data_IF_350594408303
#
_entry.id   IF_350594408303
#
_cell.length_a   1.000
_cell.length_b   1.000
_cell.length_c   1.000
_cell.angle_alpha   90.00
_cell.angle_beta   90.00
_cell.angle_gamma   90.00
#
_symmetry.space_group_name_H-M   'P 1'
#
loop_
_entity.id
_entity.type
_entity.pdbx_description
1 polymer ?
#
# COMPACT_ATOMS: atom_id res chain seq x y z
N UNK A 1 -18.70 9.37 -21.90
CA UNK A 1 -17.92 8.42 -22.28
C UNK A 1 -17.26 7.42 -21.53
N UNK A 2 -17.45 6.42 -20.89
CA UNK A 2 -17.23 5.58 -20.21
C UNK A 2 -16.96 3.85 -20.82
N UNK A 3 -16.19 3.97 -22.02
CA UNK A 3 -15.88 2.29 -22.20
C UNK A 3 -14.54 2.42 -22.74
N UNK A 4 -14.04 1.88 -21.86
CA UNK A 4 -13.06 1.09 -21.63
C UNK A 4 -12.96 -0.19 -20.83
N UNK A 5 -13.62 -0.86 -20.36
CA UNK A 5 -13.92 -2.10 -19.57
C UNK A 5 -12.64 -1.84 -18.74
N UNK A 6 -11.77 -1.33 -17.14
CA UNK A 6 -10.96 -1.53 -16.30
C UNK A 6 -10.88 -3.05 -16.43
N UNK A 7 -10.16 -3.86 -16.46
CA UNK A 7 -9.83 -5.53 -16.03
C UNK A 7 -9.16 -5.37 -14.43
N UNK A 8 -9.80 -6.46 -14.22
CA UNK A 8 -9.01 -6.43 -12.89
C UNK A 8 -7.73 -7.22 -12.77
N UNK A 9 -7.20 -7.43 -13.61
CA UNK A 9 -5.44 -7.93 -14.32
C UNK A 9 -4.95 -6.27 -13.99
N UNK A 10 -5.63 -5.19 -15.00
CA UNK A 10 -4.64 -3.54 -15.00
C UNK A 10 -4.86 -2.95 -13.23
N UNK A 11 -5.45 -3.55 -12.31
CA UNK A 11 -5.91 -2.89 -11.38
C UNK A 11 -4.99 -3.69 -10.60
N UNK A 12 -4.66 -4.95 -10.70
CA UNK A 12 -3.97 -5.78 -9.50
C UNK A 12 -2.33 -5.42 -10.18
N UNK A 13 -2.21 -5.31 -10.98
CA UNK A 13 -0.99 -5.32 -11.72
C UNK A 13 -0.47 -3.78 -11.85
N UNK A 14 -1.49 -2.70 -11.42
CA UNK A 14 -1.05 -1.16 -11.26
C UNK A 14 -0.36 -0.83 -10.03
N UNK A 15 0.75 -0.74 -10.59
CA UNK A 15 1.44 0.15 -9.32
C UNK A 15 2.24 1.25 -9.41
N UNK A 16 1.39 2.35 -10.09
CA UNK A 16 1.17 3.89 -10.14
C UNK A 16 -0.39 4.24 -9.48
N UNK A 17 -0.90 2.84 -8.97
CA UNK A 17 -2.35 3.05 -8.41
C UNK A 17 -3.34 4.10 -8.93
N UNK A 18 -3.66 4.19 -10.27
CA UNK A 18 -4.21 5.19 -11.21
C UNK A 18 -5.61 5.23 -10.70
N UNK A 19 -6.23 4.01 -10.37
CA UNK A 19 -7.91 3.96 -10.13
C UNK A 19 -7.84 4.51 -8.64
N UNK A 20 -6.92 4.50 -7.46
CA UNK A 20 -6.80 5.13 -6.66
C UNK A 20 -6.58 6.76 -6.81
N UNK A 21 -6.19 7.40 -7.54
CA UNK A 21 -5.85 9.06 -7.82
C UNK A 21 -7.24 9.22 -8.52
N UNK A 22 -7.42 8.46 -9.63
CA UNK A 22 -9.07 8.73 -10.28
C UNK A 22 -10.22 9.16 -8.57
N UNK A 23 -9.81 8.13 -8.39
CA UNK A 23 -11.41 7.84 -7.08
C UNK A 23 -11.14 9.43 -6.03
N UNK A 24 -9.60 9.63 -6.05
CA UNK A 24 -9.44 10.97 -5.19
C UNK A 24 -10.01 12.46 -5.95
N UNK A 25 -9.27 12.16 -7.23
CA UNK A 25 -9.94 12.91 -7.95
C UNK A 25 -11.50 13.92 -7.81
N UNK A 26 -12.38 12.68 -8.19
CA UNK A 26 -13.86 12.33 -7.82
C UNK A 26 -14.19 13.08 -6.43
N UNK A 27 -13.32 12.47 -5.71
CA UNK A 27 -14.14 12.96 -3.55
C UNK A 27 -13.11 13.30 -3.34
N UNK A 28 -12.88 14.74 -3.63
CA UNK A 28 -11.76 15.90 -2.88
C UNK A 28 -12.13 15.80 -1.67
N UNK A 29 -11.36 15.57 -0.72
CA UNK A 29 -11.03 16.30 0.53
C UNK A 29 -11.33 14.40 1.10
N UNK A 30 -11.70 13.21 0.48
CA UNK A 30 -11.90 12.14 1.30
C UNK A 30 -10.58 11.23 1.21
N UNK A 31 -10.15 10.52 1.85
CA UNK A 31 -8.87 9.82 2.29
C UNK A 31 -8.75 8.74 1.55
N UNK A 32 -7.91 7.79 0.80
CA UNK A 32 -7.35 6.54 0.54
C UNK A 32 -6.31 5.29 1.56
N UNK A 33 -7.09 4.78 2.39
CA UNK A 33 -6.32 3.91 3.11
C UNK A 33 -5.10 2.06 2.45
N UNK A 34 -4.54 2.67 2.51
CA UNK A 34 -3.88 1.37 2.43
C UNK A 34 -3.72 0.15 3.25
N UNK A 35 -4.34 -0.98 3.29
CA UNK A 35 -3.99 -1.84 3.95
C UNK A 35 -3.32 -2.80 3.57
N UNK A 36 -1.99 -3.82 4.77
CA UNK A 36 -1.28 -4.80 4.58
C UNK A 36 -2.13 -5.93 4.85
N UNK A 37 -2.00 -7.19 3.83
CA UNK A 37 -2.57 -8.31 4.19
C UNK A 37 -2.15 -9.03 5.82
N UNK A 38 -3.45 -10.23 5.75
CA UNK A 38 -4.34 -10.50 5.38
C UNK A 38 -6.06 -9.81 6.07
N UNK A 39 -5.84 -9.50 7.09
CA UNK A 39 -6.84 -8.79 7.93
C UNK A 39 -6.94 -7.58 7.91
N UNK A 40 -8.09 -6.66 7.81
CA UNK A 40 -8.01 -5.69 8.11
C UNK A 40 -9.95 -4.93 8.59
N UNK A 41 -10.47 -4.08 8.99
CA UNK A 41 -11.20 -3.39 9.30
C UNK A 41 -11.74 -2.49 8.44
N UNK A 42 -12.01 -3.14 7.18
CA UNK A 42 -12.41 -2.48 5.89
C UNK A 42 -13.83 -1.73 5.72
N UNK A 43 -14.82 -2.50 7.08
CA UNK A 43 -16.20 -2.32 7.11
C UNK A 43 -15.64 -0.63 7.85
N UNK A 44 -15.03 -0.53 8.44
CA UNK A 44 -14.87 0.80 9.61
C UNK A 44 -14.15 1.96 8.54
N UNK A 45 -12.84 1.79 8.20
CA UNK A 45 -12.53 2.56 6.73
C UNK A 45 -13.81 3.06 5.60
N UNK A 46 -14.41 2.36 5.46
CA UNK A 46 -15.12 2.10 4.44
C UNK A 46 -16.65 3.61 5.56
N UNK A 47 -17.14 2.84 6.53
CA UNK A 47 -18.00 3.59 7.17
C UNK A 47 -17.35 5.23 7.39
N UNK A 48 -16.14 5.03 7.85
CA UNK A 48 -15.62 6.84 7.81
C UNK A 48 -15.57 7.65 7.02
N UNK A 49 -16.19 7.26 5.57
CA UNK A 49 -15.85 8.17 4.19
C UNK A 49 -14.66 7.85 3.94
N UNK A 50 -13.68 6.91 3.78
CA UNK A 50 -12.47 6.43 3.01
C UNK A 50 -12.42 5.39 2.43
N UNK A 51 -11.32 5.22 1.44
CA UNK A 51 -11.31 4.38 0.52
C UNK A 51 -10.70 3.18 1.17
N UNK A 52 -10.94 1.67 1.57
CA UNK A 52 -10.12 0.92 1.77
C UNK A 52 -9.31 0.30 0.91
N UNK A 53 -7.70 0.13 0.35
CA UNK A 53 -7.26 -0.63 -0.64
C UNK A 53 -6.09 -1.17 -0.07
N UNK A 54 -6.37 -2.68 -0.41
CA UNK A 54 -5.52 -4.04 -0.70
C UNK A 54 -4.11 -3.82 -1.15
N UNK A 55 -3.08 -3.90 -0.08
CA UNK A 55 -1.52 -3.36 -0.95
C UNK A 55 -0.99 -5.01 -0.53
N UNK A 56 -0.85 -5.68 -1.88
CA UNK A 56 -0.49 -6.82 -1.79
C UNK A 56 1.34 -6.52 -2.03
N UNK A 57 1.85 -6.11 -2.09
CA UNK A 57 3.56 -5.85 -2.48
C UNK A 57 3.87 -5.35 -4.08
N UNK A 58 4.79 -5.84 -4.73
CA UNK A 58 4.87 -5.75 -5.93
C UNK A 58 5.31 -6.62 -7.06
N UNK A 59 5.30 -8.10 -6.16
CA UNK A 59 5.87 -9.33 -7.07
C UNK A 59 7.30 -9.27 -7.45
N UNK A 60 7.80 -9.17 -8.57
CA UNK A 60 8.92 -9.11 -9.31
C UNK A 60 8.91 -7.53 -9.83
N UNK A 61 8.03 -6.69 -9.84
CA UNK A 61 7.99 -5.97 -10.40
C UNK A 61 8.58 -4.11 -10.27
N UNK A 62 9.47 -4.55 -9.31
CA UNK A 62 10.44 -3.61 -8.62
C UNK A 62 11.52 -4.18 -8.19
N UNK A 63 12.60 -3.73 -8.39
CA UNK A 63 13.92 -3.87 -8.20
C UNK A 63 13.99 -3.21 -6.50
N UNK A 64 14.30 -4.39 -5.15
CA UNK A 64 14.22 -4.35 -3.78
C UNK A 64 15.72 -3.46 -3.46
N UNK A 65 16.37 -2.45 -3.98
CA UNK A 65 17.51 -1.89 -4.00
C UNK A 65 17.52 -0.83 -2.56
N UNK A 66 16.51 -0.55 -2.11
CA UNK A 66 16.07 0.29 -0.58
C UNK A 66 15.74 -0.64 0.48
N UNK A 67 14.71 -1.87 0.21
CA UNK A 67 14.44 -2.67 0.86
C UNK A 67 15.59 -3.49 1.68
N UNK A 68 16.40 -3.98 0.92
CA UNK A 68 17.69 -4.95 1.10
C UNK A 68 18.48 -4.20 1.85
N UNK A 69 18.76 -2.91 1.94
CA UNK A 69 19.33 -2.16 2.84
C UNK A 69 18.90 -1.84 4.44
N UNK A 70 17.59 -2.33 4.61
CA UNK A 70 16.74 -2.20 5.80
C UNK A 70 16.18 -3.47 6.27
N UNK A 71 16.32 -4.59 5.36
CA UNK A 71 15.45 -6.39 5.53
C UNK A 71 16.85 -6.95 5.15
N UNK A 72 17.03 -7.88 6.09
CA UNK A 72 17.58 -9.65 5.58
C UNK A 72 17.12 -10.28 4.16
N UNK A 73 17.88 -10.80 3.76
CA UNK A 73 17.67 -11.68 2.44
C UNK A 73 16.25 -12.38 2.65
N UNK A 74 16.50 -13.36 3.47
CA UNK A 74 15.38 -14.10 4.14
C UNK A 74 13.64 -13.67 4.35
N UNK A 75 13.84 -12.06 4.42
CA UNK A 75 12.50 -11.73 4.56
C UNK A 75 11.27 -11.64 3.42
N UNK A 76 10.42 -12.27 3.36
CA UNK A 76 9.19 -12.73 2.48
C UNK A 76 9.47 -11.31 1.11
N UNK A 77 8.77 -11.35 0.38
CA UNK A 77 8.85 -10.53 -1.00
C UNK A 77 7.92 -9.75 -0.71
N UNK A 78 6.47 -9.72 -0.46
CA UNK A 78 6.12 -8.97 0.15
C UNK A 78 5.98 -7.54 0.84
N UNK A 79 6.76 -8.25 1.88
CA UNK A 79 7.12 -7.49 3.12
C UNK A 79 8.60 -6.28 2.16
N UNK A 80 9.58 -6.78 1.75
CA UNK A 80 10.55 -6.25 1.18
C UNK A 80 9.98 -4.81 -0.33
N UNK A 81 9.02 -5.62 -1.02
CA UNK A 81 8.96 -4.37 -1.96
C UNK A 81 7.28 -3.76 -1.76
N UNK A 82 6.87 -4.25 -0.75
CA UNK A 82 6.00 -3.37 0.01
C UNK A 82 6.73 -1.94 0.80
N UNK A 83 7.59 -2.40 0.99
CA UNK A 83 8.84 -1.40 1.55
C UNK A 83 9.39 -0.34 0.72
N UNK A 84 9.45 -1.24 -0.44
CA UNK A 84 10.34 -0.48 -1.62
C UNK A 84 9.52 0.41 -1.91
N UNK A 85 8.12 0.23 -2.61
CA UNK A 85 7.04 0.82 -2.85
C UNK A 85 6.76 2.19 -1.69
N UNK A 86 6.95 2.02 -0.45
CA UNK A 86 7.26 3.62 0.36
C UNK A 86 8.28 4.02 -0.01
N UNK A 87 9.43 3.41 -0.36
CA UNK A 87 10.77 4.28 -0.67
C UNK A 87 10.81 4.94 -1.93
N UNK A 88 10.13 4.28 -2.92
CA UNK A 88 10.49 5.14 -4.47
C UNK A 88 9.40 5.85 -4.58
N UNK A 89 7.88 6.23 -3.79
CA UNK A 89 7.25 7.01 -3.87
C UNK A 89 6.19 6.62 -4.38
N UNK A 90 5.81 5.22 -4.66
CA UNK A 90 4.62 4.63 -5.58
C UNK A 90 3.30 4.67 -4.81
N UNK A 91 3.59 4.67 -3.36
CA UNK A 91 2.60 4.70 -2.14
C UNK A 91 2.35 5.94 -1.63
N UNK A 92 2.70 7.45 -2.48
CA UNK A 92 2.25 8.69 -2.75
C UNK A 92 0.29 9.42 -2.60
N UNK A 93 -0.25 8.02 -3.32
CA UNK A 93 -1.56 8.76 -3.60
C UNK A 93 -2.48 8.15 -2.30
N UNK A 94 -1.91 7.16 -1.03
CA UNK A 94 -3.05 7.09 -0.01
C UNK A 94 -2.32 7.81 1.13
N UNK A 95 -3.01 8.33 1.93
CA UNK A 95 -3.20 9.06 3.14
C UNK A 95 -2.61 8.60 4.50
N UNK A 96 -2.63 7.00 4.27
CA UNK A 96 -2.14 6.30 5.43
C UNK A 96 -2.02 5.12 5.23
N UNK A 97 -1.02 3.96 5.87
CA UNK A 97 -1.12 2.57 5.58
C UNK A 97 -1.17 1.89 7.18
N UNK A 98 -2.12 0.61 6.98
CA UNK A 98 -2.56 -0.15 8.14
C UNK A 98 -1.68 -1.46 8.15
N UNK A 99 -1.57 -1.45 8.87
CA UNK A 99 -0.48 -3.09 8.54
C UNK A 99 -1.36 -3.96 10.22
N UNK A 100 -1.48 -5.59 9.79
CA UNK A 100 -1.73 -6.33 10.83
C UNK A 100 -0.86 -6.87 11.11
N UNK A 101 -0.79 -7.17 12.35
CA UNK A 101 0.62 -7.83 13.29
C UNK A 101 0.42 -9.56 12.99
N UNK A 102 0.55 -10.64 11.57
CA UNK A 102 0.01 -10.90 11.19
C UNK A 102 1.41 -12.41 11.76
N UNK A 103 2.26 -12.21 11.11
CA UNK A 103 3.30 -12.45 11.72
C UNK A 103 4.69 -11.49 11.79
N UNK A 104 6.08 -12.23 12.26
CA UNK A 104 7.05 -11.30 12.64
C UNK A 104 7.76 -10.22 11.73
N UNK A 105 7.69 -10.40 10.21
CA UNK A 105 8.21 -9.79 9.26
C UNK A 105 7.29 -8.75 9.28
N UNK A 106 5.66 -8.98 9.16
CA UNK A 106 4.46 -8.07 9.13
C UNK A 106 4.87 -6.65 10.06
N UNK A 107 4.45 -7.26 11.26
CA UNK A 107 4.74 -6.46 12.83
C UNK A 107 5.83 -5.38 12.47
N UNK A 108 7.38 -5.99 11.99
CA UNK A 108 8.57 -5.82 12.17
C UNK A 108 8.53 -3.94 10.97
N UNK A 109 7.95 -4.77 9.60
CA UNK A 109 7.51 -3.65 8.45
C UNK A 109 6.97 -2.45 8.88
N UNK A 110 5.83 -2.73 9.81
CA UNK A 110 5.11 -1.23 10.54
C UNK A 110 5.76 -0.50 10.82
N UNK A 111 6.67 -0.82 11.56
CA UNK A 111 8.19 0.08 13.12
C UNK A 111 8.78 0.43 11.56
N UNK A 112 9.57 -0.25 10.87
CA UNK A 112 10.53 0.40 9.73
C UNK A 112 9.75 1.42 8.93
N UNK A 113 8.52 0.84 8.50
CA UNK A 113 7.75 2.01 7.75
C UNK A 113 8.08 3.65 8.37
N UNK A 114 7.24 3.66 9.75
CA UNK A 114 7.19 4.84 10.80
C UNK A 114 8.42 5.59 10.94
N UNK A 115 9.74 4.56 11.19
CA UNK A 115 10.81 4.98 11.02
C UNK A 115 11.49 5.54 9.74
N UNK A 116 10.70 5.66 8.53
CA UNK A 116 11.79 5.80 7.35
C UNK A 116 10.06 6.93 6.46
N UNK A 117 9.00 7.16 7.52
CA UNK A 117 8.09 7.67 6.98
C UNK A 117 7.45 8.63 7.76
N UNK A 118 8.20 9.50 8.58
CA UNK A 118 7.16 10.44 9.70
C UNK A 118 6.08 11.34 9.48
N UNK A 119 5.94 11.45 7.82
CA UNK A 119 4.75 12.62 7.82
C UNK A 119 3.34 11.36 7.33
N UNK A 120 3.61 10.31 6.96
CA UNK A 120 2.75 9.10 6.81
C UNK A 120 2.40 8.33 7.73
N UNK A 121 0.39 8.95 7.75
CA UNK A 121 -0.18 8.20 8.86
C UNK A 121 0.17 6.33 8.60
N UNK A 122 0.70 5.69 9.73
CA UNK A 122 1.20 4.15 9.53
C UNK A 122 0.54 4.09 10.71
N UNK A 123 -0.30 2.79 11.13
CA UNK A 123 -0.74 2.24 12.29
C UNK A 123 -0.49 0.63 12.07
#
# INVERSE_FOLDING_TARGET
MITDSINCEDIISDLNFSTVREWKEQHPGEKAIAYFPVYAPVELIHAAGMLPVGLNGAGDQLDIQYADARFGSFICSIVKTTLEMGLTNHLAPFDGVLFSSICDSARNLCFVMKRNFPDMYVD
#
